data_IF_203703687946
#
_entry.id   IF_203703687946
#
_cell.length_a   1.000
_cell.length_b   1.000
_cell.length_c   1.000
_cell.angle_alpha   90.00
_cell.angle_beta   90.00
_cell.angle_gamma   90.00
#
_symmetry.space_group_name_H-M   'P 1'
#
loop_
_entity.id
_entity.type
_entity.pdbx_description
1 polymer ?
#
# COMPACT_ATOMS: atom_id res chain seq x y z
N UNK A 1 -14.91 5.34 13.67
CA UNK A 1 -15.39 4.41 12.09
C UNK A 1 -14.24 4.14 11.09
N UNK A 2 -13.70 5.76 10.68
CA UNK A 2 -12.68 6.43 9.92
C UNK A 2 -11.22 5.84 10.34
N UNK A 3 -10.71 6.48 11.62
CA UNK A 3 -9.47 5.39 12.49
C UNK A 3 -9.51 3.95 11.87
N UNK A 4 -10.87 2.92 11.77
CA UNK A 4 -10.88 1.98 11.66
C UNK A 4 -10.03 1.30 10.51
N UNK A 5 -10.76 2.13 9.45
CA UNK A 5 -10.66 2.28 8.20
C UNK A 5 -9.15 2.52 7.46
N UNK A 6 -8.72 3.52 8.16
CA UNK A 6 -7.03 3.98 8.34
C UNK A 6 -6.02 2.53 8.37
N UNK A 7 -6.42 2.20 9.77
CA UNK A 7 -5.85 0.73 10.05
C UNK A 7 -5.99 0.14 8.68
N UNK A 8 -6.66 -0.43 8.67
CA UNK A 8 -7.17 -1.73 7.77
C UNK A 8 -6.54 -0.84 6.55
N UNK A 9 -6.38 0.26 6.29
CA UNK A 9 -5.05 0.50 4.81
C UNK A 9 -3.96 0.77 5.12
N UNK A 10 -3.32 0.81 6.29
CA UNK A 10 -2.06 0.85 6.58
C UNK A 10 -1.48 -0.84 6.40
N UNK A 11 -2.56 -1.58 7.04
CA UNK A 11 -2.27 -3.50 7.02
C UNK A 11 -2.23 -3.82 5.57
N UNK A 12 -3.10 -3.23 4.49
CA UNK A 12 -2.83 -3.72 2.95
C UNK A 12 -1.37 -3.36 2.75
N UNK A 13 -0.84 -2.02 3.08
CA UNK A 13 0.46 -1.58 2.71
C UNK A 13 1.29 -2.17 3.45
N UNK A 14 1.67 -2.95 4.56
CA UNK A 14 2.62 -3.93 4.90
C UNK A 14 2.63 -5.01 4.28
N UNK A 15 1.44 -5.68 3.52
CA UNK A 15 1.12 -6.66 3.47
C UNK A 15 1.72 -6.45 1.64
N UNK A 16 1.47 -5.78 1.29
CA UNK A 16 1.76 -5.34 0.06
C UNK A 16 3.63 -5.25 -0.08
N UNK A 17 3.88 -4.92 0.98
CA UNK A 17 5.21 -4.54 0.87
C UNK A 17 5.77 -6.12 1.29
N UNK A 18 5.65 -6.85 1.71
CA UNK A 18 5.86 -7.78 2.60
C UNK A 18 5.42 -8.94 0.84
N UNK A 19 4.95 -8.95 0.17
CA UNK A 19 4.63 -9.76 -0.84
C UNK A 19 5.86 -9.27 -1.90
N UNK A 20 6.52 -7.84 -2.10
CA UNK A 20 7.28 -7.79 -2.96
C UNK A 20 8.63 -8.34 -2.53
N UNK A 21 8.95 -8.13 -1.47
CA UNK A 21 9.84 -8.29 -0.32
C UNK A 21 10.50 -9.73 -0.33
N UNK A 22 9.46 -10.19 -0.17
CA UNK A 22 9.91 -12.18 0.24
C UNK A 22 9.42 -13.04 -1.27
N UNK A 23 9.23 -12.16 -2.60
CA UNK A 23 8.81 -13.12 -3.57
C UNK A 23 10.11 -12.48 -4.71
N UNK A 24 11.22 -13.50 -4.46
CA UNK A 24 12.14 -14.19 -5.26
C UNK A 24 12.08 -13.56 -6.68
N UNK A 25 11.09 -13.68 -7.28
CA UNK A 25 10.48 -13.38 -8.52
C UNK A 25 9.50 -11.71 -9.05
N UNK A 26 10.26 -10.70 -9.19
CA UNK A 26 9.37 -9.19 -8.99
C UNK A 26 8.73 -9.82 -9.89
N UNK A 27 8.12 -10.29 -11.43
CA UNK A 27 7.16 -10.55 -11.88
C UNK A 27 5.69 -11.28 -11.19
N UNK A 28 6.61 -12.04 -9.92
CA UNK A 28 5.47 -12.46 -9.09
C UNK A 28 4.83 -11.59 -8.13
N UNK A 29 5.71 -11.12 -7.20
CA UNK A 29 5.61 -10.00 -6.37
C UNK A 29 4.56 -8.57 -6.85
N UNK A 30 4.71 -8.34 -8.03
CA UNK A 30 4.15 -7.38 -8.65
C UNK A 30 2.80 -7.95 -8.84
N UNK A 31 2.43 -9.35 -9.20
CA UNK A 31 1.07 -9.51 -9.42
C UNK A 31 0.65 -9.85 -8.44
N UNK A 32 1.28 -10.25 -7.19
CA UNK A 32 0.73 -9.69 -6.05
C UNK A 32 0.35 -8.61 -5.32
N UNK A 33 1.30 -7.68 -5.17
CA UNK A 33 0.55 -6.45 -5.35
C UNK A 33 -0.50 -5.79 -6.12
N UNK A 34 -0.34 -6.03 -7.35
CA UNK A 34 -1.58 -5.67 -8.36
C UNK A 34 -3.04 -6.30 -7.77
N UNK A 35 -3.29 -7.30 -7.41
CA UNK A 35 -3.88 -7.99 -6.28
C UNK A 35 -4.61 -7.68 -5.16
N UNK A 36 -3.85 -7.28 -4.34
CA UNK A 36 -3.91 -6.35 -3.14
C UNK A 36 -4.28 -5.31 -3.35
N UNK A 37 -4.00 -4.23 -4.61
CA UNK A 37 -4.15 -2.85 -4.94
C UNK A 37 -5.48 -3.59 -5.34
N UNK A 38 -5.88 -3.91 -6.37
CA UNK A 38 -7.15 -3.86 -6.37
C UNK A 38 -8.32 -4.03 -5.59
N UNK A 39 -7.75 -4.94 -4.36
CA UNK A 39 -8.52 -4.93 -3.00
C UNK A 39 -8.76 -3.87 -2.27
N UNK A 40 -7.82 -3.04 -2.28
CA UNK A 40 -7.54 -1.64 -1.56
C UNK A 40 -8.32 -0.72 -1.94
N UNK A 41 -8.20 -0.29 -3.64
CA UNK A 41 -8.79 0.50 -4.08
C UNK A 41 -10.09 0.92 -3.68
N UNK A 42 -11.00 0.14 -3.66
CA UNK A 42 -12.68 0.46 -3.10
C UNK A 42 -12.43 1.03 -1.85
N UNK A 43 -11.55 0.81 -0.49
CA UNK A 43 -11.08 1.53 0.52
C UNK A 43 -10.73 2.72 0.46
N UNK A 44 -9.98 2.74 -0.19
CA UNK A 44 -8.82 3.90 -0.82
C UNK A 44 -10.02 5.30 -1.40
N UNK A 45 -11.00 4.87 -3.06
CA UNK A 45 -12.11 5.15 -3.21
C UNK A 45 -12.77 5.67 -1.89
N UNK A 46 -13.24 5.05 -0.52
CA UNK A 46 -14.05 5.36 -0.03
C UNK A 46 -13.75 6.33 1.11
N UNK A 47 -12.30 6.66 1.35
CA UNK A 47 -11.68 7.55 1.92
C UNK A 47 -11.77 8.60 0.87
N UNK A 48 -11.57 8.44 0.15
CA UNK A 48 -10.79 9.63 -0.97
C UNK A 48 -12.00 10.54 -0.51
N UNK A 49 -13.22 9.67 -0.58
CA UNK A 49 -14.74 10.32 -1.03
C UNK A 49 -15.21 11.31 0.18
N UNK A 50 -14.95 10.84 1.29
CA UNK A 50 -14.95 11.55 2.79
C UNK A 50 -14.53 12.94 2.51
N UNK A 51 -14.08 13.49 1.69
CA UNK A 51 -13.70 14.88 1.32
C UNK A 51 -12.65 15.31 2.58
N UNK A 52 -12.18 14.99 3.17
CA UNK A 52 -10.68 15.27 4.37
C UNK A 52 -9.54 15.56 3.61
N UNK A 53 -9.30 16.76 3.37
CA UNK A 53 -7.83 16.33 2.56
C UNK A 53 -6.80 16.27 3.73
N UNK A 54 -6.60 16.42 5.03
CA UNK A 54 -6.06 15.37 5.99
C UNK A 54 -5.82 13.91 5.56
N UNK A 55 -6.95 13.25 5.58
CA UNK A 55 -7.13 11.76 4.95
C UNK A 55 -6.66 11.48 3.70
N UNK A 56 -6.73 12.58 2.76
CA UNK A 56 -6.04 12.47 1.76
C UNK A 56 -4.50 12.52 1.31
N UNK A 57 -3.75 13.42 1.97
CA UNK A 57 -2.94 13.45 2.42
C UNK A 57 -1.89 12.44 2.93
N UNK A 58 -2.76 11.90 4.38
CA UNK A 58 -2.14 10.72 5.11
C UNK A 58 -2.03 9.76 3.91
N UNK A 59 -3.01 9.17 3.10
CA UNK A 59 -3.21 8.07 2.16
C UNK A 59 -1.57 8.41 1.07
N UNK A 60 -1.88 9.22 0.93
CA UNK A 60 -0.36 9.69 -0.77
C UNK A 60 0.71 9.76 0.46
N UNK A 61 1.02 10.41 1.61
CA UNK A 61 1.91 10.05 1.87
C UNK A 61 2.46 8.26 2.60
N UNK A 62 1.51 7.99 3.22
CA UNK A 62 1.76 6.57 2.92
C UNK A 62 2.27 5.79 1.82
N UNK A 63 1.56 5.56 1.16
CA UNK A 63 1.57 4.97 -0.52
C UNK A 63 3.54 5.29 -1.07
N UNK A 64 3.62 6.72 -0.72
CA UNK A 64 5.09 7.05 -1.33
C UNK A 64 5.76 6.14 -0.06
N UNK A 65 5.69 6.23 0.73
CA UNK A 65 6.49 5.77 2.03
C UNK A 65 6.63 4.54 1.51
N UNK A 66 5.80 3.55 1.77
CA UNK A 66 5.82 2.40 1.02
C UNK A 66 6.69 1.89 -0.09
N UNK A 67 6.03 2.47 -1.08
CA UNK A 67 7.09 2.60 -2.66
C UNK A 67 8.69 2.79 -2.34
N UNK A 68 8.70 3.95 -1.44
CA UNK A 68 9.88 4.33 -1.10
C UNK A 68 10.99 3.36 -0.62
N UNK A 69 10.14 2.27 0.30
CA UNK A 69 10.74 1.12 1.33
C UNK A 69 11.10 0.20 1.00
N UNK A 70 10.24 -0.24 -0.36
CA UNK A 70 10.39 -1.23 -1.38
C UNK A 70 11.24 -1.03 -2.06
N UNK A 71 11.48 0.17 -2.89
CA UNK A 71 12.71 0.95 -3.86
C UNK A 71 13.77 0.26 -3.03
N UNK A 72 13.82 0.79 -1.80
CA UNK A 72 15.82 1.01 -0.82
C UNK A 72 15.97 -0.70 -0.86
N UNK A 73 14.12 -1.47 -0.29
CA UNK A 73 15.40 -2.93 0.35
C UNK A 73 15.73 -3.35 -0.36
N UNK A 74 14.58 -3.82 -1.97
CA UNK A 74 14.56 -4.29 -3.00
C UNK A 74 15.94 -4.26 -3.27
N UNK A 75 16.77 -2.94 -3.37
CA UNK A 75 17.94 -3.02 -4.18
C UNK A 75 19.05 -3.39 -3.31
N UNK A 76 18.68 -3.68 -1.57
CA UNK A 76 19.52 -4.16 -0.83
C UNK A 76 19.63 -5.78 -0.98
N UNK A 77 18.46 -6.31 -1.39
CA UNK A 77 18.09 -7.84 -0.98
C UNK A 77 19.02 -8.79 -2.00
N UNK A 78 18.90 -7.62 -3.69
CA UNK A 78 19.61 -8.81 -4.28
C UNK A 78 21.19 -8.45 -4.58
#
# INVERSE_FOLDING_TARGET
MLTFFLIVFIVFEIIQTWFILFEKNIFRGVKGVAIAELIESPLMIFLILQGNPQIILLIVSIEIIQWILVAFLFNFLD
#
